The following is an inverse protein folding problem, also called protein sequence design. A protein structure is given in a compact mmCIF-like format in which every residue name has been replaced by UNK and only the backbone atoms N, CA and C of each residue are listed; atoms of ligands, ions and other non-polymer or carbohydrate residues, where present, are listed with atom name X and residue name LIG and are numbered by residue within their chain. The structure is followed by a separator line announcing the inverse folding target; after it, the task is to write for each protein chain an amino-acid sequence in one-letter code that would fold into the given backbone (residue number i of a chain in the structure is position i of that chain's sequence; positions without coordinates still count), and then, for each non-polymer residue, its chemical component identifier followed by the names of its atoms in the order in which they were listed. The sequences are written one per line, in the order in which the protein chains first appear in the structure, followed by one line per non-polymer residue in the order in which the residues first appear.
data_IF_742190148434
#
_entry.id   IF_742190148434
#
_cell.length_a   1.000
_cell.length_b   1.000
_cell.length_c   1.000
_cell.angle_alpha   90.00
_cell.angle_beta   90.00
_cell.angle_gamma   90.00
#
_symmetry.space_group_name_H-M   'P 1'
#
loop_
_entity.id
_entity.type
_entity.pdbx_description
1 polymer ?
#
# COMPACT_ATOMS: atom_id res chain seq x y z
N UNK A 1 -14.91 -7.89 8.22
CA UNK A 1 -14.93 -8.22 6.91
C UNK A 1 -13.59 -9.19 6.46
N UNK A 2 -14.29 -10.61 6.26
CA UNK A 2 -13.06 -11.37 5.96
C UNK A 2 -13.07 -10.72 4.40
N UNK A 3 -11.01 -10.34 4.24
CA UNK A 3 -10.74 -10.19 2.79
C UNK A 3 -10.08 -11.35 2.65
N UNK A 4 -10.97 -12.21 2.28
CA UNK A 4 -9.90 -13.97 1.43
C UNK A 4 -8.57 -13.07 0.54
N UNK A 5 -7.50 -13.60 1.32
CA UNK A 5 -6.60 -13.28 0.26
C UNK A 5 -5.81 -13.82 -0.43
N UNK A 6 -6.57 -14.00 -1.70
CA UNK A 6 -5.99 -14.68 -3.13
C UNK A 6 -5.76 -13.54 -4.10
N UNK A 7 -4.83 -12.82 -3.42
CA UNK A 7 -3.99 -11.86 -4.39
C UNK A 7 -3.31 -13.00 -5.13
N UNK A 8 -3.94 -13.42 -6.52
CA UNK A 8 -3.22 -13.80 -7.77
C UNK A 8 -2.09 -13.03 -7.83
N UNK A 9 -1.18 -13.47 -7.86
CA UNK A 9 0.45 -12.93 -8.39
C UNK A 9 0.16 -13.00 -9.86
N UNK A 10 -0.87 -11.58 -9.81
CA UNK A 10 -0.50 -10.94 -11.12
C UNK A 10 0.29 -10.26 -11.72
N UNK A 11 0.97 -11.27 -12.56
CA UNK A 11 2.11 -10.91 -13.63
C UNK A 11 1.39 -10.13 -14.54
N UNK A 12 2.29 -8.70 -14.43
CA UNK A 12 1.75 -7.59 -15.41
C UNK A 12 2.41 -7.46 -16.47
N UNK A 13 2.12 -8.56 -18.14
CA UNK A 13 2.60 -8.74 -18.95
C UNK A 13 2.73 -6.88 -19.20
N UNK A 14 4.11 -6.90 -19.96
CA UNK A 14 3.91 -5.30 -20.58
C UNK A 14 4.07 -5.15 -21.79
N UNK A 15 3.28 -4.93 -23.00
CA UNK A 15 3.34 -5.36 -24.36
C UNK A 15 4.35 -3.89 -24.96
N UNK A 16 5.42 -4.65 -25.41
CA UNK A 16 6.46 -3.20 -26.20
C UNK A 16 6.68 -3.72 -27.95
N UNK A 17 6.91 -2.37 -28.23
CA UNK A 17 6.86 -2.87 -30.28
C UNK A 17 8.46 -2.62 -30.62
N UNK A 18 9.42 -3.12 -30.78
CA UNK A 18 10.65 -2.82 -31.41
C UNK A 18 10.73 -3.19 -32.73
N UNK A 19 10.67 -2.24 -33.28
CA UNK A 19 11.48 -2.41 -34.94
C UNK A 19 12.75 -2.81 -35.39
N UNK A 20 13.33 -3.46 -36.12
CA UNK A 20 14.47 -3.83 -36.81
C UNK A 20 14.07 -3.65 -38.57
N UNK A 21 15.62 -3.23 -38.94
CA UNK A 21 15.46 -3.28 -40.36
C UNK A 21 16.66 -4.45 -40.22
N UNK A 22 16.75 -4.89 -41.56
CA UNK A 22 17.82 -5.82 -41.74
C UNK A 22 17.99 -5.45 -42.58
N UNK A 23 19.47 -5.77 -42.89
CA UNK A 23 20.41 -5.66 -44.53
C UNK A 23 20.54 -6.91 -45.35
N UNK A 24 20.44 -7.29 -46.70
CA UNK A 24 21.24 -8.13 -47.15
C UNK A 24 20.85 -8.16 -48.90
N UNK A 25 22.02 -8.68 -49.37
CA UNK A 25 22.30 -8.78 -50.71
C UNK A 25 21.73 -9.86 -51.16
N UNK A 26 20.89 -9.56 -52.26
CA UNK A 26 20.79 -11.01 -53.36
C UNK A 26 21.31 -10.32 -55.13
N UNK A 27 21.65 -11.50 -55.16
CA UNK A 27 22.08 -10.98 -56.77
C UNK A 27 22.86 -9.63 -57.03
N UNK A 28 23.91 -9.38 -56.22
CA UNK A 28 24.52 -7.41 -56.22
C UNK A 28 23.12 -6.64 -55.51
N UNK A 29 22.26 -6.98 -55.40
CA UNK A 29 21.30 -6.31 -55.03
C UNK A 29 21.44 -6.02 -53.61
N UNK A 30 21.67 -4.63 -52.83
CA UNK A 30 20.99 -5.05 -51.32
C UNK A 30 19.81 -4.53 -50.86
N UNK A 31 19.27 -5.08 -49.98
CA UNK A 31 17.21 -4.17 -49.75
C UNK A 31 17.63 -4.52 -48.52
N UNK A 32 16.55 -3.60 -48.13
CA UNK A 32 16.33 -3.43 -46.36
C UNK A 32 14.40 -3.96 -46.05
N UNK A 33 14.66 -4.80 -45.34
CA UNK A 33 13.14 -5.05 -44.85
C UNK A 33 12.93 -4.74 -43.35
N UNK A 34 11.97 -4.01 -43.29
CA UNK A 34 11.83 -3.63 -42.14
C UNK A 34 10.45 -4.74 -41.43
N UNK A 35 10.88 -5.11 -40.45
CA UNK A 35 9.80 -5.98 -39.49
C UNK A 35 9.61 -5.96 -38.25
N UNK A 36 8.65 -5.98 -37.63
CA UNK A 36 8.18 -6.05 -36.36
C UNK A 36 8.12 -7.24 -35.52
N UNK A 37 8.38 -7.01 -34.25
CA UNK A 37 8.15 -8.83 -33.34
C UNK A 37 7.79 -8.00 -32.42
N UNK A 38 6.56 -9.14 -31.87
CA UNK A 38 5.63 -8.95 -30.52
C UNK A 38 6.34 -9.56 -29.73
N UNK A 39 7.09 -9.26 -28.34
CA UNK A 39 7.88 -9.83 -27.39
C UNK A 39 6.73 -9.53 -26.14
N UNK A 40 6.53 -11.08 -25.57
CA UNK A 40 6.77 -10.73 -24.96
C UNK A 40 7.38 -11.55 -23.27
N UNK A 41 7.67 -10.17 -22.25
CA UNK A 41 8.31 -10.81 -21.08
C UNK A 41 7.57 -11.29 -19.78
N UNK A 42 7.91 -12.16 -19.68
CA UNK A 42 6.96 -12.38 -17.74
C UNK A 42 9.06 -11.90 -17.67
N UNK A 43 8.20 -10.78 -16.45
CA UNK A 43 8.61 -10.31 -15.40
C UNK A 43 8.16 -10.86 -14.01
N UNK A 44 9.12 -11.91 -13.32
CA UNK A 44 8.86 -11.83 -11.97
C UNK A 44 9.47 -10.75 -11.59
N UNK A 45 8.34 -10.20 -11.20
CA UNK A 45 9.08 -9.24 -9.68
C UNK A 45 9.22 -9.40 -8.24
N UNK A 46 10.56 -9.91 -8.29
CA UNK A 46 10.39 -10.17 -6.78
C UNK A 46 10.20 -8.61 -5.92
N UNK A 47 9.02 -8.79 -5.69
CA UNK A 47 8.81 -8.03 -4.50
C UNK A 47 9.35 -8.52 -3.56
N UNK A 48 10.14 -8.53 -3.18
CA UNK A 48 10.62 -9.03 -1.19
C UNK A 48 9.83 -8.23 -0.42
N UNK A 49 9.12 -8.17 -0.20
CA UNK A 49 8.40 -7.62 0.93
C UNK A 49 9.10 -7.95 2.50
N UNK A 50 10.07 -8.60 2.32
CA UNK A 50 10.64 -8.85 3.51
C UNK A 50 11.20 -7.44 4.07
N UNK A 51 11.50 -6.37 3.80
CA UNK A 51 12.26 -5.34 4.28
C UNK A 51 10.94 -4.52 4.60
N UNK A 52 9.37 -4.84 5.04
CA UNK A 52 8.28 -4.74 5.53
C UNK A 52 7.89 -5.12 6.53
N UNK A 53 8.48 -6.58 6.81
CA UNK A 53 8.54 -6.67 8.50
C UNK A 53 9.54 -7.26 9.32
N UNK A 54 10.52 -6.29 9.06
CA UNK A 54 11.97 -6.15 9.90
C UNK A 54 10.81 -6.12 11.74
N UNK A 55 9.95 -6.00 11.88
CA UNK A 55 8.90 -5.46 12.90
C UNK A 55 7.65 -6.35 12.78
N UNK A 56 8.06 -7.46 11.67
CA UNK A 56 7.09 -8.40 11.31
C UNK A 56 6.11 -8.89 12.77
N UNK A 57 5.80 -8.12 13.71
CA UNK A 57 4.36 -9.04 14.57
C UNK A 57 3.28 -8.54 13.32
N UNK A 58 3.28 -9.99 13.12
CA UNK A 58 1.67 -10.45 12.47
C UNK A 58 0.71 -9.55 13.80
N UNK A 59 -0.37 -8.44 13.69
CA UNK A 59 -0.86 -7.90 14.22
C UNK A 59 -2.53 -9.20 14.34
N UNK A 60 -2.23 -10.22 14.58
CA UNK A 60 -3.17 -10.94 15.43
C UNK A 60 -3.89 -10.14 16.40
N UNK A 61 -5.16 -9.60 16.27
CA UNK A 61 -5.75 -9.30 17.28
C UNK A 61 -6.62 -10.41 18.00
N UNK A 62 -5.93 -11.11 18.78
CA UNK A 62 -6.46 -12.53 19.03
C UNK A 62 -6.50 -11.73 20.56
N UNK A 63 -7.70 -11.22 20.76
CA UNK A 63 -8.33 -11.12 22.25
C UNK A 63 -8.45 -12.89 22.83
N UNK A 64 -7.54 -13.00 23.77
CA UNK A 64 -7.57 -13.95 24.23
C UNK A 64 -8.91 -14.15 25.21
N UNK A 65 -9.85 -14.36 24.15
CA UNK A 65 -11.24 -13.84 24.62
C UNK A 65 -11.91 -15.33 23.82
N UNK A 66 -11.47 -16.67 23.73
CA UNK A 66 -11.93 -17.92 23.29
C UNK A 66 -13.05 -18.25 22.78
N UNK A 67 -14.36 -16.86 23.31
CA UNK A 67 -15.69 -16.92 23.12
C UNK A 67 -16.21 -16.03 22.78
N UNK A 68 -17.86 -16.10 22.57
CA UNK A 68 -18.54 -15.14 21.94
C UNK A 68 -18.57 -13.99 23.32
N UNK A 69 -17.99 -12.67 23.43
CA UNK A 69 -18.55 -11.62 23.84
C UNK A 69 -19.53 -11.30 24.97
N UNK A 70 -20.70 -12.32 24.63
CA UNK A 70 -22.16 -12.08 25.10
C UNK A 70 -21.77 -12.77 26.40
N UNK A 71 -21.10 -13.76 26.71
CA UNK A 71 -20.47 -14.12 27.85
C UNK A 71 -19.46 -13.72 29.22
N UNK A 72 -18.78 -12.99 28.00
CA UNK A 72 -18.17 -11.98 29.15
C UNK A 72 -18.11 -10.82 29.95
N UNK A 73 -19.60 -10.80 30.63
CA UNK A 73 -20.05 -9.25 31.23
C UNK A 73 -19.23 -9.21 32.93
N UNK A 74 -18.32 -10.29 33.12
CA UNK A 74 -17.96 -10.08 34.65
C UNK A 74 -16.50 -10.15 34.47
N UNK A 75 -15.87 -11.01 33.77
CA UNK A 75 -14.12 -11.42 33.59
C UNK A 75 -13.19 -10.45 32.74
N UNK A 76 -13.87 -9.51 31.84
CA UNK A 76 -12.77 -8.81 31.28
C UNK A 76 -12.33 -7.28 32.15
N UNK A 77 -11.13 -7.43 32.44
CA UNK A 77 -10.91 -6.13 33.02
C UNK A 77 -11.07 -4.72 32.30
N UNK A 78 -11.42 -4.91 30.89
CA UNK A 78 -12.08 -3.89 30.12
C UNK A 78 -12.99 -4.06 29.30
N UNK A 79 -14.49 -3.16 29.12
CA UNK A 79 -15.32 -3.11 28.94
C UNK A 79 -15.53 -2.94 27.28
N UNK A 80 -16.56 -3.48 26.48
CA UNK A 80 -16.48 -3.45 24.85
C UNK A 80 -16.02 -2.30 24.35
N UNK A 81 -16.70 -0.71 25.19
CA UNK A 81 -15.86 0.51 24.62
C UNK A 81 -14.74 0.53 25.05
N UNK A 82 -14.40 0.27 26.12
CA UNK A 82 -12.65 0.95 26.14
C UNK A 82 -11.77 0.31 24.98
N UNK A 83 -12.32 -1.33 24.75
CA UNK A 83 -12.02 -2.28 23.52
C UNK A 83 -12.25 -1.11 22.37
N UNK A 84 -12.77 -0.25 22.02
CA UNK A 84 -13.02 0.25 20.83
C UNK A 84 -12.47 1.47 20.75
N UNK A 85 -12.17 2.14 22.19
CA UNK A 85 -11.86 3.19 22.48
C UNK A 85 -10.19 3.35 22.15
N UNK A 86 -9.89 1.99 22.80
CA UNK A 86 -8.74 1.69 22.25
C UNK A 86 -7.80 1.09 21.05
N UNK A 87 -8.37 0.77 20.02
CA UNK A 87 -8.73 0.73 18.42
C UNK A 87 -8.40 1.89 18.00
N UNK A 88 -9.29 2.74 18.13
CA UNK A 88 -9.51 4.26 17.36
C UNK A 88 -8.37 4.91 18.23
N UNK A 89 -7.70 5.18 19.13
CA UNK A 89 -6.51 5.17 19.58
C UNK A 89 -5.34 4.86 18.66
N UNK A 90 -5.55 3.38 18.48
CA UNK A 90 -4.11 2.90 17.83
C UNK A 90 -4.73 3.39 16.19
N UNK A 91 -5.65 3.52 15.81
CA UNK A 91 -5.34 3.66 14.17
C UNK A 91 -5.15 5.46 14.10
N UNK A 92 -5.99 6.33 15.13
CA UNK A 92 -5.34 7.80 14.82
C UNK A 92 -3.52 8.04 14.71
N UNK A 93 -3.05 6.96 15.67
CA UNK A 93 -1.61 6.90 16.10
C UNK A 93 -1.04 6.22 14.36
N UNK A 94 -1.70 5.02 13.97
CA UNK A 94 -0.81 4.62 12.84
C UNK A 94 -1.24 5.87 11.74
N UNK A 95 -2.23 6.05 11.36
CA UNK A 95 -2.71 7.44 10.62
C UNK A 95 -1.59 8.35 10.41
N UNK A 96 -1.17 9.24 11.76
CA UNK A 96 -0.13 9.35 11.76
C UNK A 96 1.56 9.50 11.13
N UNK A 97 1.74 8.18 11.50
CA UNK A 97 2.68 7.51 11.16
C UNK A 97 2.50 7.46 9.44
N UNK A 98 1.78 6.51 8.86
CA UNK A 98 1.44 7.06 7.44
C UNK A 98 1.49 8.08 6.78
N UNK A 99 1.03 8.78 7.31
CA UNK A 99 1.04 10.86 6.89
C UNK A 99 2.53 10.84 6.88
N UNK A 100 3.29 10.52 7.99
CA UNK A 100 5.05 11.10 7.73
C UNK A 100 5.60 10.11 7.13
N UNK A 101 5.25 9.07 6.83
CA UNK A 101 6.20 8.11 5.48
C UNK A 101 5.61 8.47 4.02
N UNK A 102 4.19 9.35 3.96
CA UNK A 102 3.78 9.71 2.67
C UNK A 102 4.47 10.71 2.36
N UNK A 103 4.91 12.13 3.22
CA UNK A 103 5.58 13.21 3.60
C UNK A 103 7.20 12.77 3.09
N UNK A 104 7.70 11.51 3.86
CA UNK A 104 9.13 11.03 3.47
C UNK A 104 9.26 10.99 2.16
N UNK A 105 8.20 10.48 1.26
CA UNK A 105 7.78 9.79 0.29
C UNK A 105 8.13 10.71 -0.84
N UNK A 106 7.05 12.01 -0.71
CA UNK A 106 7.15 13.04 -1.47
C UNK A 106 8.14 14.07 -1.87
N UNK A 107 8.87 14.12 -0.62
CA UNK A 107 10.42 14.78 -0.68
C UNK A 107 11.01 13.73 -1.47
N UNK A 108 11.01 12.70 -1.67
CA UNK A 108 11.68 11.62 -3.04
C UNK A 108 11.41 11.74 -4.21
N UNK A 109 9.88 12.06 -4.32
CA UNK A 109 9.44 12.24 -5.77
C UNK A 109 9.60 14.01 -5.91
N UNK A 110 9.94 14.67 -5.18
CA UNK A 110 10.20 16.18 -5.57
C UNK A 110 11.58 16.19 -5.91
N UNK A 111 12.75 15.50 -5.13
CA UNK A 111 14.19 14.82 -5.67
C UNK A 111 14.40 14.37 -6.87
N UNK A 112 13.59 13.43 -7.19
CA UNK A 112 13.68 12.74 -8.74
C UNK A 112 13.09 14.11 -9.92
N UNK A 113 12.52 14.92 -9.53
CA UNK A 113 12.29 15.68 -10.21
C UNK A 113 10.38 15.83 -10.76
N UNK A 114 9.78 15.34 -10.34
CA UNK A 114 8.58 15.08 -10.20
C UNK A 114 7.52 15.72 -9.24
N UNK A 115 7.77 17.00 -9.24
CA UNK A 115 6.83 17.79 -8.42
C UNK A 115 5.67 17.81 -8.51
N UNK A 116 5.08 17.57 -9.44
CA UNK A 116 3.47 16.92 -9.10
C UNK A 116 3.24 16.52 -8.65
N UNK A 117 3.61 15.26 -8.78
CA UNK A 117 3.12 14.01 -7.93
C UNK A 117 4.09 14.36 -6.21
N UNK A 118 5.18 15.04 -6.25
CA UNK A 118 5.47 15.73 -4.58
C UNK A 118 3.70 16.39 -4.21
N UNK A 119 3.25 17.82 -5.00
CA UNK A 119 1.89 17.89 -4.73
C UNK A 119 0.67 17.52 -4.48
N UNK A 120 0.44 16.27 -4.99
CA UNK A 120 -0.48 15.49 -4.85
C UNK A 120 -0.21 14.74 -3.73
N UNK A 121 0.73 13.88 -3.85
CA UNK A 121 1.05 13.15 -2.06
C UNK A 121 1.22 13.99 -0.78
N UNK A 122 1.44 15.55 -1.31
CA UNK A 122 1.19 16.17 0.17
C UNK A 122 -0.38 16.41 0.56
N UNK A 123 -0.97 16.92 -0.80
CA UNK A 123 -2.38 17.21 -1.10
C UNK A 123 -2.63 15.82 -0.01
N UNK A 124 -2.93 14.45 0.06
CA UNK A 124 -3.31 13.48 0.52
C UNK A 124 -2.63 13.45 1.79
N UNK A 125 -1.24 13.72 2.65
CA UNK A 125 -0.71 14.15 3.76
C UNK A 125 -2.23 14.85 4.01
N UNK A 126 -2.17 16.19 3.69
CA UNK A 126 -3.05 16.84 4.58
C UNK A 126 -4.39 16.20 4.77
N UNK A 127 -5.15 15.64 4.15
CA UNK A 127 -6.14 14.98 4.16
C UNK A 127 -6.77 14.13 5.53
N UNK A 128 -4.96 12.87 5.25
CA UNK A 128 -4.76 12.26 6.61
C UNK A 128 -4.74 12.55 7.76
N UNK A 129 -4.35 14.28 8.05
CA UNK A 129 -3.79 15.31 8.93
C UNK A 129 -5.45 15.48 9.46
N UNK A 130 -6.46 16.20 8.28
CA UNK A 130 -7.23 16.42 9.29
C UNK A 130 -8.54 15.36 9.37
N UNK A 131 -8.38 13.81 8.56
CA UNK A 131 -8.92 12.88 9.34
C UNK A 131 -9.02 12.81 10.77
N UNK A 132 -7.63 12.65 10.89
CA UNK A 132 -7.03 12.49 12.43
C UNK A 132 -7.39 13.26 13.43
N UNK A 133 -7.34 14.81 12.99
CA UNK A 133 -8.29 15.76 13.66
C UNK A 133 -9.62 15.25 14.43
N UNK A 134 -10.37 14.90 13.33
CA UNK A 134 -11.83 14.78 13.38
C UNK A 134 -12.08 13.33 14.67
N UNK A 135 -11.01 12.48 14.28
CA UNK A 135 -11.11 11.24 15.36
C UNK A 135 -10.46 11.53 16.63
N UNK A 136 -9.35 12.40 16.57
CA UNK A 136 -9.44 12.84 18.08
C UNK A 136 -9.96 13.77 18.49
N UNK A 137 -10.75 14.33 17.84
CA UNK A 137 -11.86 15.10 18.81
C UNK A 137 -13.70 14.09 19.16
N UNK A 138 -13.34 12.96 18.06
CA UNK A 138 -14.34 12.02 19.26
C UNK A 138 -13.68 10.97 20.19
N UNK A 139 -12.57 10.54 19.87
CA UNK A 139 -11.84 10.33 21.22
C UNK A 139 -11.82 11.39 22.46
N UNK A 140 -11.60 12.46 22.15
CA UNK A 140 -11.65 12.99 23.40
C UNK A 140 -12.91 13.36 23.87
N UNK A 141 -14.13 13.11 23.18
CA UNK A 141 -15.42 13.34 24.08
C UNK A 141 -15.55 11.52 24.62
N UNK A 142 -15.68 10.35 24.21
CA UNK A 142 -15.46 9.52 24.87
C UNK A 142 -14.57 9.06 25.78
N UNK A 143 -13.23 9.44 26.01
CA UNK A 143 -12.67 9.30 27.20
C UNK A 143 -13.06 10.46 28.47
N UNK A 144 -14.15 11.89 28.62
CA UNK A 144 -14.75 12.12 29.08
C UNK A 144 -15.75 11.86 30.02
N UNK A 145 -16.13 10.61 29.68
CA UNK A 145 -17.42 9.62 29.97
C UNK A 145 -17.05 8.50 31.56
#
# INVERSE_FOLDING_TARGET
MHIDSEHVAGGHDHEHEHTHTHEHTHDGVAHTHPHTHEHTHDHEHPHDHAHLHADGAEHTHSHDCGQDCASCASTCEHTPMEELVALMKYMVGHNAAHAKELADLAVQLDKAGDHTAYEQVMAAVSDFEKGNMRLSVVLSSLEVK
#
